data_IF_926368180800
#
_entry.id   IF_926368180800
#
_cell.length_a   1.000
_cell.length_b   1.000
_cell.length_c   1.000
_cell.angle_alpha   90.00
_cell.angle_beta   90.00
_cell.angle_gamma   90.00
#
_symmetry.space_group_name_H-M   'P 1'
#
loop_
_entity.id
_entity.type
_entity.pdbx_description
1 polymer ?
#
# COMPACT_ATOMS: atom_id res chain seq x y z
N UNK A 1 -86.83 -26.88 21.70
CA UNK A 1 -86.21 -26.74 22.98
C UNK A 1 -85.07 -25.58 22.80
N UNK A 2 -85.52 -24.70 22.65
CA UNK A 2 -84.23 -23.12 22.86
C UNK A 2 -83.05 -23.44 23.82
N UNK A 3 -81.64 -22.71 23.84
CA UNK A 3 -81.33 -21.45 22.84
C UNK A 3 -80.34 -21.72 21.97
N UNK A 4 -79.73 -20.79 21.15
CA UNK A 4 -79.21 -19.81 20.69
C UNK A 4 -78.07 -19.38 21.31
N UNK A 5 -77.22 -18.82 19.83
CA UNK A 5 -76.56 -17.20 19.55
C UNK A 5 -75.09 -17.34 20.39
N UNK A 6 -73.90 -17.34 19.78
CA UNK A 6 -73.41 -15.87 19.15
C UNK A 6 -71.82 -15.96 18.68
N UNK A 7 -71.56 -15.89 18.00
CA UNK A 7 -71.22 -14.24 16.56
C UNK A 7 -69.97 -14.06 17.26
N UNK A 8 -68.86 -13.82 15.91
CA UNK A 8 -67.87 -12.86 15.72
C UNK A 8 -66.34 -13.43 16.13
N UNK A 9 -65.61 -13.75 15.21
CA UNK A 9 -64.74 -12.43 14.92
C UNK A 9 -62.90 -13.13 15.32
N UNK A 10 -62.29 -12.32 14.40
CA UNK A 10 -60.55 -12.27 14.81
C UNK A 10 -59.60 -13.71 14.30
N UNK A 11 -59.38 -13.70 12.99
CA UNK A 11 -57.99 -13.30 12.17
C UNK A 11 -57.09 -13.14 13.22
N UNK A 12 -55.85 -13.78 12.40
CA UNK A 12 -54.35 -13.85 13.07
C UNK A 12 -54.22 -14.51 14.23
N UNK A 13 -53.34 -16.00 14.26
CA UNK A 13 -52.20 -16.29 14.80
C UNK A 13 -52.39 -17.91 14.35
N UNK A 14 -51.44 -18.12 13.16
CA UNK A 14 -50.88 -19.39 12.60
C UNK A 14 -49.41 -19.02 12.06
N UNK A 15 -48.48 -17.51 12.64
CA UNK A 15 -47.71 -16.83 11.81
C UNK A 15 -46.76 -16.86 13.00
N UNK A 16 -46.44 -17.99 13.28
CA UNK A 16 -44.69 -18.34 14.25
C UNK A 16 -44.49 -19.54 13.85
N UNK A 17 -44.15 -20.03 12.65
CA UNK A 17 -42.37 -20.97 12.74
C UNK A 17 -42.65 -20.61 11.31
N UNK A 18 -42.22 -19.62 10.65
CA UNK A 18 -41.09 -19.28 9.57
C UNK A 18 -39.72 -18.93 9.57
N UNK A 19 -38.84 -19.54 9.51
CA UNK A 19 -37.52 -19.58 9.07
C UNK A 19 -36.97 -18.19 9.34
N UNK A 20 -36.58 -17.91 10.17
CA UNK A 20 -35.98 -16.61 10.63
C UNK A 20 -34.32 -16.74 10.60
N UNK A 21 -33.87 -17.17 9.76
CA UNK A 21 -32.09 -16.85 9.94
C UNK A 21 -30.80 -16.98 8.94
N UNK A 22 -31.57 -17.90 7.59
CA UNK A 22 -30.27 -18.26 6.81
C UNK A 22 -30.66 -17.39 5.30
N UNK A 23 -30.03 -15.96 5.41
CA UNK A 23 -29.09 -15.28 4.23
C UNK A 23 -29.78 -15.14 2.99
N UNK A 24 -30.35 -13.87 3.25
CA UNK A 24 -30.75 -12.44 1.91
C UNK A 24 -29.67 -12.68 1.23
N UNK A 25 -29.60 -12.53 0.41
CA UNK A 25 -28.30 -11.67 -0.43
C UNK A 25 -29.38 -10.91 -1.54
N UNK A 26 -29.68 -9.98 -1.21
CA UNK A 26 -31.13 -9.38 -1.75
C UNK A 26 -30.69 -8.59 -3.50
N UNK A 27 -29.41 -7.87 -3.53
CA UNK A 27 -28.93 -7.48 -4.51
C UNK A 27 -27.54 -8.16 -5.10
N UNK A 28 -27.27 -8.34 -6.18
CA UNK A 28 -26.14 -8.86 -7.17
C UNK A 28 -24.80 -8.21 -7.21
N UNK A 29 -23.67 -8.39 -6.63
CA UNK A 29 -22.38 -7.93 -6.50
C UNK A 29 -22.39 -7.15 -7.43
N UNK A 30 -22.91 -7.37 -8.91
CA UNK A 30 -22.95 -6.92 -10.27
C UNK A 30 -24.11 -6.00 -10.32
N UNK A 31 -24.99 -5.57 -9.35
CA UNK A 31 -26.00 -4.89 -9.30
C UNK A 31 -25.85 -3.00 -9.61
N UNK A 32 -26.06 -2.68 -10.56
CA UNK A 32 -25.62 -0.78 -10.74
C UNK A 32 -26.80 -0.12 -9.92
N UNK A 33 -26.73 0.66 -8.87
CA UNK A 33 -27.65 1.16 -7.92
C UNK A 33 -28.38 0.39 -7.44
N UNK A 34 -28.23 -0.81 -6.85
CA UNK A 34 -29.14 -1.60 -6.49
C UNK A 34 -30.44 -2.32 -7.14
N UNK A 35 -29.64 -2.13 -8.49
CA UNK A 35 -31.03 -1.82 -9.37
C UNK A 35 -32.02 -1.20 -9.74
N UNK A 36 -31.60 0.11 -9.30
CA UNK A 36 -32.69 1.21 -9.36
C UNK A 36 -31.48 2.94 -9.84
N UNK A 37 -31.44 2.47 -10.96
CA UNK A 37 -30.72 3.90 -11.25
C UNK A 37 -31.56 5.29 -12.17
N UNK A 38 -32.85 4.95 -11.59
CA UNK A 38 -33.51 6.07 -11.59
C UNK A 38 -33.52 7.23 -10.31
N UNK A 39 -33.29 6.25 -9.05
CA UNK A 39 -33.43 6.62 -8.04
C UNK A 39 -32.42 7.02 -7.15
N UNK A 40 -31.02 6.10 -7.36
CA UNK A 40 -29.59 6.33 -7.33
C UNK A 40 -28.77 6.64 -8.24
N UNK A 41 -28.05 7.31 -8.52
CA UNK A 41 -26.79 7.28 -9.52
C UNK A 41 -25.85 7.21 -8.19
N UNK A 42 -24.63 6.28 -8.54
CA UNK A 42 -23.46 6.23 -8.48
C UNK A 42 -22.39 6.93 -9.08
N UNK A 43 -22.06 8.50 -8.37
CA UNK A 43 -21.95 9.37 -9.66
C UNK A 43 -20.10 9.36 -9.45
N UNK A 44 -19.42 8.65 -8.81
CA UNK A 44 -17.92 8.83 -8.79
C UNK A 44 -16.98 7.85 -7.91
N UNK A 45 -18.03 6.52 -7.12
CA UNK A 45 -17.43 5.50 -6.50
C UNK A 45 -16.53 5.74 -5.90
N UNK A 46 -16.69 6.49 -4.51
CA UNK A 46 -15.81 6.50 -3.65
C UNK A 46 -15.49 5.70 -1.96
N UNK A 47 -14.45 5.69 -1.24
CA UNK A 47 -14.62 4.39 -0.35
C UNK A 47 -13.89 4.49 0.64
N UNK A 48 -13.65 3.90 1.86
CA UNK A 48 -12.81 3.76 3.00
C UNK A 48 -12.17 2.39 2.90
N UNK A 49 -10.66 2.16 2.95
CA UNK A 49 -9.42 1.60 3.43
C UNK A 49 -8.81 1.12 4.71
N UNK A 50 -8.18 0.37 4.68
CA UNK A 50 -7.72 0.44 6.23
C UNK A 50 -6.41 -0.74 5.77
N UNK A 51 -5.34 -0.22 6.53
CA UNK A 51 -3.93 -0.76 6.32
C UNK A 51 -3.83 -1.42 7.89
N UNK A 52 -3.26 -2.76 7.76
CA UNK A 52 -2.86 -3.61 8.77
C UNK A 52 -1.80 -3.11 8.95
N UNK A 53 -1.04 -3.49 10.64
CA UNK A 53 0.13 -3.14 10.96
C UNK A 53 1.15 -3.75 9.55
N UNK A 54 0.50 -5.13 8.97
CA UNK A 54 1.57 -5.98 8.08
C UNK A 54 1.93 -5.33 6.57
N UNK A 55 1.26 -3.80 6.53
CA UNK A 55 0.79 -3.51 5.18
C UNK A 55 -0.20 -3.54 4.20
N UNK A 56 -1.09 -4.29 4.63
CA UNK A 56 -1.96 -4.98 3.70
C UNK A 56 -3.16 -4.43 3.51
N UNK A 57 -3.66 -3.94 2.73
CA UNK A 57 -4.63 -3.13 2.77
C UNK A 57 -5.93 -3.90 2.19
N UNK A 58 -7.17 -3.33 3.04
CA UNK A 58 -8.49 -3.95 3.07
C UNK A 58 -9.52 -2.98 2.06
N UNK A 59 -10.58 -3.24 1.41
CA UNK A 59 -11.81 -2.53 1.24
C UNK A 59 -12.72 -2.42 2.56
N UNK A 60 -13.43 -1.40 3.09
CA UNK A 60 -14.21 -1.40 4.12
C UNK A 60 -15.85 -0.94 3.49
N UNK A 61 -16.15 0.14 3.27
CA UNK A 61 -17.26 0.45 2.95
C UNK A 61 -17.15 1.94 2.04
N UNK A 62 -17.82 2.60 1.56
CA UNK A 62 -18.18 3.42 0.64
C UNK A 62 -17.74 4.58 1.50
N UNK A 63 -17.59 5.86 0.89
CA UNK A 63 -17.55 7.23 1.39
C UNK A 63 -17.38 8.38 0.83
N UNK A 64 -17.33 9.99 0.87
CA UNK A 64 -17.40 10.85 0.72
C UNK A 64 -15.77 11.03 -0.31
N UNK A 65 -14.95 10.23 -0.10
CA UNK A 65 -13.28 10.61 -0.03
C UNK A 65 -12.90 9.23 -0.11
N UNK A 66 -12.01 9.19 -1.09
CA UNK A 66 -10.76 8.10 -1.52
C UNK A 66 -9.61 8.09 -0.14
N UNK A 67 -10.42 7.19 1.22
CA UNK A 67 -9.06 7.74 2.44
C UNK A 67 -8.77 6.51 2.91
N UNK A 68 -7.58 5.86 3.23
CA UNK A 68 -7.31 5.02 3.86
C UNK A 68 -6.79 5.47 5.45
N UNK A 69 -7.30 4.75 6.24
CA UNK A 69 -7.06 4.52 7.89
C UNK A 69 -5.42 3.20 8.10
N UNK A 70 -4.70 3.93 9.24
CA UNK A 70 -3.78 3.22 9.49
C UNK A 70 -4.12 2.08 10.94
N UNK A 71 -3.87 0.85 11.06
CA UNK A 71 -4.12 0.15 12.32
C UNK A 71 -3.04 -0.40 12.78
N UNK A 72 -2.85 0.00 14.18
CA UNK A 72 -1.99 -0.46 15.00
C UNK A 72 -2.29 -2.26 14.91
N UNK A 73 -1.16 -2.75 15.65
CA UNK A 73 -0.84 -4.25 16.12
C UNK A 73 -2.35 -5.19 16.22
N UNK A 74 -3.12 -4.63 17.01
CA UNK A 74 -4.14 -5.15 18.12
C UNK A 74 -5.46 -5.00 16.91
N UNK A 75 -5.14 -4.20 15.82
CA UNK A 75 -6.31 -4.38 15.14
C UNK A 75 -7.23 -2.48 15.05
N UNK A 76 -6.97 -1.31 15.96
CA UNK A 76 -7.61 -0.59 15.89
C UNK A 76 -6.59 0.41 15.37
N UNK A 77 -7.82 1.26 14.87
CA UNK A 77 -7.07 2.98 13.92
C UNK A 77 -6.03 3.74 14.74
N UNK A 78 -5.30 4.28 14.30
CA UNK A 78 -3.54 4.44 15.03
C UNK A 78 -4.33 6.12 14.74
N UNK A 79 -5.51 6.44 14.34
CA UNK A 79 -5.42 8.17 14.19
C UNK A 79 -5.32 8.68 12.95
N UNK A 80 -4.01 8.37 12.14
CA UNK A 80 -3.44 8.25 11.18
C UNK A 80 -3.92 7.90 9.58
N UNK A 81 -4.46 8.97 8.52
CA UNK A 81 -5.25 8.72 7.12
C UNK A 81 -4.24 9.41 6.04
N UNK A 82 -4.83 8.73 5.38
CA UNK A 82 -4.26 9.72 3.54
C UNK A 82 -5.39 9.20 2.73
N UNK A 83 -5.42 10.63 2.11
CA UNK A 83 -6.91 10.77 0.88
C UNK A 83 -5.76 10.80 -0.11
N UNK A 84 -6.40 10.30 -1.23
CA UNK A 84 -6.23 10.38 -2.57
C UNK A 84 -7.15 10.78 -3.01
N UNK A 85 -6.93 10.56 -4.89
CA UNK A 85 -7.49 11.09 -5.99
C UNK A 85 -7.66 10.02 -6.69
N UNK A 86 -6.69 9.61 -6.86
CA UNK A 86 -6.62 8.14 -7.51
C UNK A 86 -7.06 6.95 -6.99
N UNK A 87 -7.85 6.52 -6.79
CA UNK A 87 -9.08 5.32 -6.22
C UNK A 87 -8.52 4.15 -6.84
N UNK A 88 -7.75 4.28 -7.83
CA UNK A 88 -6.91 2.55 -8.26
C UNK A 88 -5.79 2.12 -7.54
N UNK A 89 -5.43 3.11 -6.96
CA UNK A 89 -4.14 3.26 -6.46
C UNK A 89 -4.54 2.13 -4.92
N UNK A 90 -5.76 2.29 -4.27
CA UNK A 90 -6.23 1.52 -3.32
C UNK A 90 -6.47 0.02 -3.79
N UNK A 91 -7.65 0.48 -4.98
CA UNK A 91 -8.26 -0.76 -5.32
C UNK A 91 -6.97 -2.07 -5.80
N UNK A 92 -6.04 -1.69 -6.78
CA UNK A 92 -5.04 -2.40 -6.94
C UNK A 92 -3.93 -2.51 -5.68
N UNK A 93 -4.09 -2.23 -4.28
CA UNK A 93 -3.34 -2.90 -3.19
C UNK A 93 -3.94 -3.76 -2.51
N UNK A 94 -5.28 -3.67 -2.76
CA UNK A 94 -6.26 -5.12 -2.08
C UNK A 94 -6.68 -5.69 -2.95
N UNK A 95 -5.75 -6.17 -4.27
CA UNK A 95 -6.23 -6.95 -5.38
C UNK A 95 -5.18 -7.79 -4.73
N UNK A 96 -5.18 -8.91 -4.08
CA UNK A 96 -4.36 -9.96 -4.13
C UNK A 96 -3.72 -10.49 -5.37
N UNK A 97 -2.80 -10.12 -5.88
CA UNK A 97 -1.97 -9.94 -7.20
C UNK A 97 -2.08 -11.19 -7.73
N UNK A 98 -2.67 -11.70 -8.90
CA UNK A 98 -1.99 -12.95 -9.64
C UNK A 98 -0.83 -13.49 -9.63
N UNK A 99 0.22 -12.99 -9.78
CA UNK A 99 1.91 -12.88 -9.01
C UNK A 99 2.05 -13.72 -7.67
N UNK A 100 1.13 -13.48 -6.74
CA UNK A 100 1.67 -13.84 -5.46
C UNK A 100 0.36 -13.86 -4.54
N UNK A 101 -0.15 -14.64 -3.45
CA UNK A 101 -0.84 -14.22 -2.37
C UNK A 101 -0.30 -13.28 -1.33
N UNK A 102 0.87 -12.78 -1.53
CA UNK A 102 1.82 -12.81 -0.51
C UNK A 102 2.07 -11.02 -0.88
N UNK A 103 1.94 -10.58 -2.20
CA UNK A 103 2.34 -9.62 -2.78
C UNK A 103 1.08 -8.67 -2.85
N UNK A 104 0.95 -7.37 -2.72
CA UNK A 104 0.03 -5.85 -3.26
C UNK A 104 1.08 -5.09 -3.77
N UNK A 105 0.89 -5.40 -4.84
CA UNK A 105 1.21 -3.68 -5.84
C UNK A 105 0.25 -3.20 -6.89
N UNK A 106 0.76 -1.75 -7.24
CA UNK A 106 -0.01 -1.31 -8.26
C UNK A 106 0.93 -0.63 -8.87
N UNK A 107 0.59 -0.46 -10.56
CA UNK A 107 1.05 0.25 -11.61
C UNK A 107 0.49 0.99 -12.17
N UNK A 108 0.85 2.42 -12.64
CA UNK A 108 0.24 3.65 -13.19
C UNK A 108 0.16 4.79 -12.07
N UNK A 109 -1.26 5.40 -12.44
CA UNK A 109 -1.78 6.73 -11.45
C UNK A 109 -0.56 7.65 -11.35
N UNK A 110 -0.94 8.81 -10.40
CA UNK A 110 -0.10 10.00 -10.13
C UNK A 110 1.33 9.26 -9.75
N UNK A 111 2.66 9.63 -9.72
CA UNK A 111 3.81 9.26 -9.14
C UNK A 111 4.12 10.21 -7.89
N UNK A 112 3.31 11.22 -7.78
CA UNK A 112 3.09 11.91 -6.14
C UNK A 112 2.15 11.52 -5.56
N UNK A 113 1.46 11.07 -5.73
CA UNK A 113 -0.25 10.19 -5.19
C UNK A 113 0.44 8.86 -4.63
N UNK A 114 1.14 7.95 -5.65
CA UNK A 114 2.26 6.97 -4.89
C UNK A 114 3.44 7.20 -4.26
N UNK A 115 3.66 8.29 -4.18
CA UNK A 115 4.44 8.52 -3.82
C UNK A 115 4.64 8.85 -2.18
N UNK A 116 3.21 9.34 -1.64
CA UNK A 116 2.15 9.97 -0.59
C UNK A 116 2.21 8.69 0.23
N UNK A 117 1.30 7.31 -0.90
CA UNK A 117 0.90 6.28 -0.68
C UNK A 117 2.20 5.69 0.18
N UNK A 118 3.08 5.69 -0.38
CA UNK A 118 4.53 5.16 0.06
C UNK A 118 5.03 5.61 1.06
N UNK A 119 4.89 6.85 1.39
CA UNK A 119 5.17 7.28 2.62
C UNK A 119 4.50 7.06 3.60
N UNK A 120 3.00 7.19 3.34
CA UNK A 120 2.04 6.23 4.89
C UNK A 120 2.41 5.11 5.02
N UNK A 121 2.25 4.05 3.99
CA UNK A 121 2.93 3.12 4.19
C UNK A 121 3.88 2.28 4.94
N UNK A 122 4.96 2.91 4.56
CA UNK A 122 6.56 3.14 5.12
C UNK A 122 6.57 3.67 6.65
N UNK A 123 5.90 4.43 6.82
CA UNK A 123 5.75 5.05 8.44
C UNK A 123 4.48 4.76 9.50
N UNK A 124 3.18 4.51 8.19
CA UNK A 124 2.26 3.24 9.81
C UNK A 124 1.95 1.94 9.31
N UNK A 125 3.24 1.48 9.16
CA UNK A 125 3.30 -0.16 9.12
C UNK A 125 4.37 -0.97 9.84
N UNK A 126 4.58 -2.13 9.79
CA UNK A 126 5.66 -2.77 9.42
C UNK A 126 6.29 -3.45 8.60
N UNK A 127 5.77 -3.15 7.37
CA UNK A 127 6.08 -3.45 6.25
C UNK A 127 7.23 -2.65 5.47
N UNK A 128 8.13 -3.65 4.67
CA UNK A 128 8.99 -3.00 3.56
C UNK A 128 8.03 -2.24 2.28
N UNK A 129 7.80 -0.91 1.82
CA UNK A 129 7.29 -0.60 1.04
C UNK A 129 8.43 -0.09 -0.07
N UNK A 130 7.94 -0.32 -1.27
CA UNK A 130 8.69 0.07 -2.66
C UNK A 130 7.82 0.95 -3.07
N UNK A 131 8.88 2.32 -3.95
CA UNK A 131 8.11 2.98 -4.84
C UNK A 131 9.15 2.45 -5.96
N UNK A 132 8.83 2.17 -7.55
CA UNK A 132 10.08 2.31 -8.56
C UNK A 132 9.44 3.19 -9.67
N UNK A 133 10.66 3.80 -10.18
CA UNK A 133 10.25 4.77 -11.80
C UNK A 133 11.17 3.80 -12.85
N UNK A 134 10.47 3.30 -13.82
CA UNK A 134 10.74 2.45 -14.80
C UNK A 134 10.62 3.00 -16.17
N UNK A 135 11.02 2.01 -17.25
CA UNK A 135 10.69 2.32 -18.50
C UNK A 135 10.41 1.14 -19.36
N UNK A 136 9.78 1.02 -20.23
CA UNK A 136 9.06 -0.21 -20.84
C UNK A 136 9.53 -0.10 -22.49
N UNK A 137 10.19 1.43 -22.75
CA UNK A 137 10.02 1.43 -23.69
C UNK A 137 8.95 2.81 -24.45
N UNK A 138 8.03 2.96 -23.81
CA UNK A 138 6.61 3.54 -23.30
C UNK A 138 7.00 4.92 -22.85
N UNK A 139 7.92 5.38 -22.37
CA UNK A 139 8.36 6.36 -20.83
C UNK A 139 8.03 6.14 -19.91
N UNK A 140 8.22 6.89 -18.84
CA UNK A 140 8.06 6.64 -17.39
C UNK A 140 7.05 5.91 -17.43
N UNK A 141 7.17 4.92 -16.05
CA UNK A 141 5.87 4.22 -15.70
C UNK A 141 6.27 4.18 -14.58
N UNK A 142 5.36 4.23 -12.93
CA UNK A 142 5.54 3.95 -11.89
C UNK A 142 4.88 3.15 -11.20
N UNK A 143 5.25 2.42 -10.13
CA UNK A 143 4.65 1.07 -9.07
C UNK A 143 5.25 1.14 -8.12
N UNK A 144 3.82 1.02 -6.61
CA UNK A 144 4.33 0.27 -5.63
C UNK A 144 3.59 -0.54 -5.34
N UNK A 145 4.56 -0.98 -4.29
CA UNK A 145 3.76 -2.07 -3.35
C UNK A 145 4.47 -2.70 -2.37
N UNK A 146 4.21 -4.03 -2.04
CA UNK A 146 5.06 -4.62 -0.71
C UNK A 146 4.60 -5.83 -0.50
N UNK A 147 5.32 -6.61 -0.05
CA UNK A 147 5.25 -8.17 0.11
C UNK A 147 4.69 -8.23 1.43
N UNK A 148 4.86 -7.49 2.78
CA UNK A 148 3.58 -7.54 3.85
C UNK A 148 5.04 -7.99 5.05
N UNK A 149 6.59 -7.56 4.44
CA UNK A 149 7.49 -8.05 4.73
C UNK A 149 8.41 -7.47 6.06
N UNK A 150 8.91 -7.21 6.83
CA UNK A 150 9.52 -6.59 7.58
C UNK A 150 10.64 -6.43 7.15
N UNK A 151 11.67 -7.20 6.45
CA UNK A 151 12.90 -7.00 6.00
C UNK A 151 13.33 -7.64 4.61
N UNK A 152 12.09 -7.45 3.60
CA UNK A 152 12.36 -7.94 2.45
C UNK A 152 11.30 -6.90 1.80
N UNK A 153 11.47 -6.11 0.93
CA UNK A 153 10.92 -5.18 -0.18
C UNK A 153 10.34 -6.08 -1.32
N UNK A 154 9.36 -5.81 -2.05
CA UNK A 154 8.47 -5.93 -3.24
C UNK A 154 9.66 -6.29 -4.75
N UNK A 155 9.79 -7.07 -4.96
CA UNK A 155 10.63 -7.10 -6.39
C UNK A 155 9.80 -6.32 -7.81
N UNK A 156 11.02 -6.17 -8.70
CA UNK A 156 10.23 -5.34 -10.36
C UNK A 156 9.20 -6.69 -10.40
N UNK A 157 9.86 -7.70 -10.31
CA UNK A 157 9.26 -8.91 -11.28
C UNK A 157 7.98 -8.94 -10.65
N UNK A 158 7.61 -9.12 -9.08
CA UNK A 158 6.59 -9.42 -8.52
C UNK A 158 5.70 -7.78 -8.47
N UNK A 159 5.72 -7.20 -9.09
CA UNK A 159 5.33 -5.61 -9.06
C UNK A 159 5.05 -5.68 -10.73
N UNK A 160 5.11 -7.14 -11.52
CA UNK A 160 4.85 -6.87 -13.03
C UNK A 160 5.81 -6.04 -13.91
N UNK A 161 7.01 -5.91 -14.02
CA UNK A 161 8.10 -5.62 -14.66
C UNK A 161 9.06 -5.90 -14.86
N UNK A 162 9.53 -6.19 -15.76
CA UNK A 162 11.78 -6.65 -15.82
C UNK A 162 12.44 -6.09 -15.07
N UNK A 163 13.21 -5.91 -14.05
CA UNK A 163 14.80 -5.30 -13.57
C UNK A 163 15.03 -4.60 -14.37
N UNK A 164 15.55 -5.09 -15.72
CA UNK A 164 16.27 -4.26 -16.45
C UNK A 164 15.53 -2.92 -16.71
N UNK A 165 14.24 -2.37 -16.85
CA UNK A 165 14.05 -1.42 -17.37
C UNK A 165 13.47 -0.06 -16.34
N UNK A 166 13.88 -0.84 -14.93
CA UNK A 166 14.21 0.48 -13.62
C UNK A 166 15.19 1.43 -13.79
N UNK A 167 14.50 2.65 -13.71
CA UNK A 167 15.41 3.57 -13.99
C UNK A 167 15.42 3.93 -12.40
N UNK A 168 15.14 3.92 -11.19
CA UNK A 168 15.51 4.18 -9.96
C UNK A 168 13.97 3.52 -9.08
N UNK A 169 14.96 3.65 -7.73
CA UNK A 169 13.45 2.86 -6.75
C UNK A 169 13.96 3.13 -5.30
N UNK A 170 13.10 3.60 -4.65
CA UNK A 170 12.90 3.84 -3.39
C UNK A 170 12.43 2.46 -2.54
N UNK A 171 13.14 1.57 -1.47
CA UNK A 171 11.91 1.08 -0.22
C UNK A 171 12.60 1.55 1.16
N UNK A 172 11.39 1.24 2.00
CA UNK A 172 11.63 1.54 3.64
C UNK A 172 12.21 0.46 4.36
N UNK A 173 12.91 0.99 5.17
CA UNK A 173 13.49 0.13 6.04
C UNK A 173 12.49 0.32 7.80
N UNK A 174 11.61 -0.52 7.87
CA UNK A 174 10.69 -0.71 9.00
C UNK A 174 10.71 -1.19 10.08
N UNK A 175 10.11 -1.99 10.88
CA UNK A 175 10.54 -2.83 12.19
C UNK A 175 11.91 -2.76 12.97
N UNK A 176 12.84 -3.85 12.83
CA UNK A 176 13.96 -3.65 13.81
C UNK A 176 14.71 -2.64 13.44
N UNK A 177 14.28 -2.36 12.13
CA UNK A 177 15.50 -0.80 11.78
C UNK A 177 14.80 0.43 12.41
N UNK A 178 13.36 0.03 13.81
CA UNK A 178 12.94 1.43 14.02
C UNK A 178 13.78 1.50 15.47
N UNK A 179 14.63 0.89 16.05
CA UNK A 179 15.80 1.23 16.73
C UNK A 179 16.85 1.82 16.09
N UNK A 180 17.45 1.69 15.15
CA UNK A 180 18.50 2.19 14.10
C UNK A 180 18.55 3.52 14.05
N UNK A 181 19.00 4.52 15.00
CA UNK A 181 19.04 5.75 14.39
C UNK A 181 20.42 6.39 14.45
N UNK A 182 20.43 7.13 13.80
CA UNK A 182 22.19 7.70 13.02
C UNK A 182 22.49 7.12 12.23
N UNK A 183 23.90 7.95 11.53
CA UNK A 183 23.91 7.48 10.05
C UNK A 183 24.85 6.15 10.39
N UNK A 184 25.80 6.06 11.36
CA UNK A 184 26.45 4.52 11.20
C UNK A 184 25.49 3.02 11.42
N UNK A 185 24.31 3.29 11.96
CA UNK A 185 23.50 2.37 12.00
C UNK A 185 22.38 1.98 10.93
N UNK A 186 22.23 3.08 10.20
CA UNK A 186 21.23 3.41 9.03
C UNK A 186 22.51 2.34 7.77
N UNK A 187 23.75 2.99 7.91
CA UNK A 187 24.56 2.63 7.05
C UNK A 187 25.15 1.06 6.92
N UNK A 188 24.98 0.53 8.23
CA UNK A 188 25.09 -0.56 8.37
C UNK A 188 23.41 -1.69 8.14
N UNK A 189 22.83 -1.27 8.14
CA UNK A 189 21.32 -1.77 7.81
C UNK A 189 21.55 -2.26 6.70
N UNK A 190 21.77 -0.97 5.62
CA UNK A 190 22.01 -1.54 4.07
C UNK A 190 23.37 -2.05 3.99
N UNK A 191 24.08 -2.67 4.60
CA UNK A 191 25.22 -3.70 4.34
C UNK A 191 26.26 -3.31 4.26
N UNK A 192 26.62 -1.57 4.50
CA UNK A 192 27.55 -0.44 4.40
C UNK A 192 28.59 -0.43 5.29
N UNK A 193 29.71 -1.15 5.79
CA UNK A 193 30.52 -0.69 6.94
C UNK A 193 31.59 0.27 6.25
N UNK A 194 32.59 1.20 7.58
CA UNK A 194 33.47 1.39 7.41
C UNK A 194 34.57 0.81 6.62
N UNK A 195 35.22 1.60 5.92
CA UNK A 195 36.93 1.23 4.35
C UNK A 195 36.02 0.53 3.61
N UNK A 196 34.78 0.76 3.14
CA UNK A 196 34.23 0.47 1.65
C UNK A 196 33.79 -1.24 1.51
N UNK A 197 33.40 -1.77 3.26
CA UNK A 197 33.52 -3.10 3.57
C UNK A 197 31.88 -3.13 2.89
N UNK A 198 31.27 -4.62 2.47
CA UNK A 198 30.20 -4.83 2.09
C UNK A 198 29.40 -5.68 2.44
N UNK A 199 28.28 -5.70 3.40
CA UNK A 199 27.78 -7.61 3.99
C UNK A 199 26.93 -8.26 2.78
N UNK A 200 27.24 -9.05 2.26
CA UNK A 200 26.49 -10.03 1.71
C UNK A 200 25.33 -11.24 2.53
N UNK A 201 24.38 -11.19 1.67
CA UNK A 201 22.93 -10.04 0.76
C UNK A 201 22.91 -8.74 1.98
N UNK A 202 23.28 -7.83 0.86
CA UNK A 202 22.08 -6.51 1.26
C UNK A 202 22.63 -5.48 -0.16
N UNK A 203 21.56 -4.36 0.54
CA UNK A 203 21.19 -3.21 -0.78
C UNK A 203 22.72 -2.67 -1.40
N UNK A 204 23.54 -2.50 -0.53
CA UNK A 204 25.01 -2.52 -1.04
C UNK A 204 25.10 -3.07 -1.61
N UNK A 205 25.35 -4.39 -1.24
CA UNK A 205 25.99 -5.63 -2.23
C UNK A 205 24.87 -5.82 -3.61
N UNK A 206 24.09 -5.30 -3.54
CA UNK A 206 22.58 -5.70 -4.85
C UNK A 206 22.81 -4.56 -5.70
N UNK A 207 23.47 -2.96 -4.87
CA UNK A 207 24.08 -2.41 -5.88
C UNK A 207 25.60 -2.53 -6.62
N UNK A 208 26.39 -3.10 -5.81
CA UNK A 208 27.45 -3.58 -6.25
C UNK A 208 27.48 -4.80 -6.92
N UNK A 209 26.65 -5.60 -6.99
CA UNK A 209 27.00 -6.42 -7.81
C UNK A 209 26.14 -5.81 -9.39
N UNK A 210 25.04 -5.48 -9.70
CA UNK A 210 24.35 -5.32 -10.45
C UNK A 210 24.70 -3.95 -11.34
N UNK A 211 25.74 -3.64 -10.95
CA UNK A 211 26.84 -2.42 -11.64
C UNK A 211 27.62 -2.99 -13.17
N UNK A 212 27.77 -4.54 -12.89
CA UNK A 212 28.61 -5.33 -13.88
C UNK A 212 27.43 -5.90 -14.46
N UNK A 213 25.99 -5.96 -14.28
CA UNK A 213 25.36 -6.97 -14.67
C UNK A 213 24.15 -6.47 -15.52
N UNK A 214 23.84 -5.25 -15.34
CA UNK A 214 23.28 -4.12 -16.07
C UNK A 214 23.86 -2.75 -15.99
N UNK A 215 24.68 -2.34 -17.11
CA UNK A 215 25.12 -1.14 -17.05
C UNK A 215 24.10 0.02 -17.77
N UNK A 216 23.78 0.95 -16.36
CA UNK A 216 22.65 2.01 -16.59
C UNK A 216 22.36 1.84 -14.66
N UNK A 217 22.95 3.06 -14.41
CA UNK A 217 23.04 3.10 -12.92
C UNK A 217 21.84 3.37 -12.16
N UNK A 218 20.88 1.89 -11.86
CA UNK A 218 19.60 2.60 -11.30
C UNK A 218 20.31 3.33 -9.98
N UNK A 219 18.81 4.05 -9.85
CA UNK A 219 19.11 4.82 -8.30
C UNK A 219 18.58 4.24 -7.16
N UNK A 220 19.32 3.23 -6.40
CA UNK A 220 18.25 3.07 -5.30
C UNK A 220 19.05 3.84 -4.06
N UNK A 221 17.74 4.06 -3.25
CA UNK A 221 17.45 4.66 -2.59
C UNK A 221 16.25 3.99 -1.23
N UNK A 222 16.86 4.41 -0.08
CA UNK A 222 16.43 3.41 1.34
C UNK A 222 16.02 4.70 1.77
N UNK A 223 14.50 4.75 2.21
CA UNK A 223 13.98 5.57 3.50
C UNK A 223 13.67 4.84 4.80
N UNK A 224 14.18 5.56 6.22
CA UNK A 224 14.46 4.93 7.04
C UNK A 224 12.44 6.11 8.23
N UNK A 225 11.60 5.53 8.13
CA UNK A 225 10.84 6.15 8.80
C UNK A 225 10.64 6.54 10.11
N UNK A 226 11.69 6.23 11.05
CA UNK A 226 12.19 6.74 12.02
C UNK A 226 12.75 7.99 12.09
N UNK A 227 14.11 8.05 11.75
CA UNK A 227 14.83 8.93 11.34
C UNK A 227 14.10 10.36 9.74
N UNK A 228 13.29 9.80 9.42
CA UNK A 228 12.76 10.12 8.36
C UNK A 228 14.21 10.75 7.21
N UNK A 229 15.01 10.06 7.01
CA UNK A 229 16.15 10.26 6.10
C UNK A 229 15.96 9.18 4.57
N UNK A 230 16.64 10.05 4.23
CA UNK A 230 16.62 9.14 2.60
C UNK A 230 18.57 9.42 1.85
N UNK A 231 18.62 8.09 1.60
CA UNK A 231 19.46 7.71 1.16
C UNK A 231 19.95 7.20 -0.23
N UNK A 232 21.16 7.75 -0.81
CA UNK A 232 21.27 6.88 -1.87
C UNK A 232 22.46 5.88 -1.53
N UNK A 233 22.30 4.25 -1.78
CA UNK A 233 23.15 3.22 -1.71
C UNK A 233 24.20 3.56 -2.93
N UNK A 234 25.29 3.48 -3.13
CA UNK A 234 26.61 3.37 -3.64
C UNK A 234 27.28 2.19 -3.79
N UNK A 235 27.23 0.97 -3.31
CA UNK A 235 27.97 -0.09 -3.57
C UNK A 235 28.86 -0.19 -2.70
N UNK A 236 30.28 0.03 -3.27
CA UNK A 236 31.08 0.24 -2.06
C UNK A 236 31.59 1.29 -1.32
N UNK A 237 30.87 2.21 -2.27
CA UNK A 237 30.72 4.07 -1.58
C UNK A 237 29.85 3.97 -0.29
N UNK A 238 30.21 4.42 0.97
CA UNK A 238 29.18 4.74 1.47
C UNK A 238 28.01 5.54 1.15
N UNK A 239 26.65 4.81 1.69
CA UNK A 239 25.22 5.75 1.36
C UNK A 239 25.55 7.02 1.49
N UNK A 240 24.44 7.63 0.22
CA UNK A 240 24.85 9.27 0.85
C UNK A 240 23.23 9.69 1.18
N UNK A 241 23.33 10.25 2.25
CA UNK A 241 22.47 11.24 2.58
C UNK A 241 21.69 12.29 1.32
N UNK A 242 20.85 11.86 1.22
CA UNK A 242 19.96 12.90 0.18
C UNK A 242 19.33 14.09 0.86
N UNK A 243 18.72 13.51 2.11
CA UNK A 243 17.89 14.25 2.78
C UNK A 243 16.74 13.60 4.05
N UNK A 244 16.46 14.68 5.08
CA UNK A 244 15.36 14.35 5.69
C UNK A 244 14.38 14.56 5.33
N UNK A 245 12.75 14.31 5.50
CA UNK A 245 11.97 14.12 4.89
C UNK A 245 10.48 15.00 6.42
N UNK A 246 11.61 14.90 7.30
CA UNK A 246 10.77 15.13 8.57
C UNK A 246 9.06 16.26 8.55
N UNK A 247 8.05 15.92 9.16
CA UNK A 247 6.78 16.56 8.87
C UNK A 247 6.50 16.52 7.23
N UNK A 248 6.86 15.57 6.77
CA UNK A 248 6.03 15.47 5.07
C UNK A 248 4.70 15.58 5.12
N UNK A 249 3.92 15.32 6.20
CA UNK A 249 1.93 15.06 5.46
C UNK A 249 2.17 14.33 4.45
N UNK A 250 2.65 13.35 4.44
CA UNK A 250 2.39 12.24 3.40
C UNK A 250 2.57 13.08 1.77
N UNK A 251 3.38 14.19 1.90
CA UNK A 251 3.49 15.29 0.63
C UNK A 251 4.37 14.29 0.03
N UNK A 252 4.08 13.13 -1.34
CA UNK A 252 4.59 12.30 -2.11
C UNK A 252 5.67 13.60 -2.99
N UNK A 253 5.17 14.84 -3.59
CA UNK A 253 6.11 15.97 -4.18
C UNK A 253 7.16 16.14 -3.74
N UNK A 254 7.54 16.29 -2.75
CA UNK A 254 9.06 16.41 -2.22
C UNK A 254 9.82 15.25 -2.70
N UNK A 255 8.96 13.78 -2.16
CA UNK A 255 9.77 12.26 -2.51
C UNK A 255 9.87 12.29 -4.02
N UNK A 256 9.11 12.27 -4.73
CA UNK A 256 9.02 12.31 -6.03
C UNK A 256 9.73 13.05 -6.74
N UNK A 257 10.02 14.94 -7.04
CA UNK A 257 10.46 15.35 -7.37
C UNK A 257 11.76 15.58 -7.03
N UNK A 258 11.91 15.50 -5.70
CA UNK A 258 13.17 15.82 -5.11
C UNK A 258 14.08 14.52 -4.59
N UNK A 259 13.96 12.81 -5.60
CA UNK A 259 14.40 11.86 -5.66
C UNK A 259 14.63 10.70 -6.75
N UNK A 260 13.19 10.36 -6.54
CA UNK A 260 12.99 9.42 -7.77
C UNK A 260 13.22 9.81 -9.38
N UNK A 261 12.76 11.37 -9.15
CA UNK A 261 12.67 12.26 -10.80
C UNK A 261 14.10 12.28 -11.39
N UNK A 262 14.93 12.56 -10.58
CA UNK A 262 16.35 12.67 -10.40
C UNK A 262 17.13 12.03 -11.66
N UNK A 263 18.04 12.26 -12.65
CA UNK A 263 19.03 11.65 -13.51
C UNK A 263 19.49 10.97 -13.20
#
# INVERSE_FOLDING_TARGET
MKPKLLTSAICIIALFSVDLTYGYHPISPYAYCMGNPIRFVDPDGQDVWEMDYNGRVKWISQSEEHTMYALNKDGNRTGQSITIQDRAIFDGLTATGEASDYAASFTGGNPTELASVFLFGADNSNAEWRFSRYDEGNGDQYAIGTVHNDGLAISPEQMGFARENEIAFIHSHPGNYKSVTGPFSEHSSMGSLPGGRIIQPSDSWNVYNNSDRYPGNRNSFVYFPNSSNIYHVRGVQAPALIRNVSNHNYNGRKLFWGTLNGR
#
